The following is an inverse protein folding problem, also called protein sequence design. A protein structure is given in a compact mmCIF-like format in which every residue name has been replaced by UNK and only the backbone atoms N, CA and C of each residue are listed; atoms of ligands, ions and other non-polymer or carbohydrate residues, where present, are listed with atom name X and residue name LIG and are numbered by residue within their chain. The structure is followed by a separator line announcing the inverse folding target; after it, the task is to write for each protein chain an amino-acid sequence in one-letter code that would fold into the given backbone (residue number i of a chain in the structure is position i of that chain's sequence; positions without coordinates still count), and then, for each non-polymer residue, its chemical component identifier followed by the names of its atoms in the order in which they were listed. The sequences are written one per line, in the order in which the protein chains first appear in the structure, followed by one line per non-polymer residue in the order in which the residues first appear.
data_IF_788498917405
#
_entry.id   IF_788498917405
#
_cell.length_a   1.000
_cell.length_b   1.000
_cell.length_c   1.000
_cell.angle_alpha   90.00
_cell.angle_beta   90.00
_cell.angle_gamma   90.00
#
_symmetry.space_group_name_H-M   'P 1'
#
loop_
_entity.id
_entity.type
_entity.pdbx_description
1 polymer ?
#
# COMPACT_ATOMS: atom_id res chain seq x y z
N UNK A 1 18.33 26.81 -29.54
CA UNK A 1 19.82 26.11 -29.98
C UNK A 1 19.18 24.96 -28.86
N UNK A 2 19.21 23.64 -28.99
CA UNK A 2 19.08 22.31 -28.04
C UNK A 2 20.72 22.61 -27.16
N UNK A 3 21.17 23.15 -26.06
CA UNK A 3 22.02 22.61 -25.91
C UNK A 3 21.90 21.22 -24.89
N UNK A 4 22.47 20.01 -24.80
CA UNK A 4 22.57 19.25 -24.27
C UNK A 4 23.73 19.41 -22.73
N UNK A 5 23.12 18.91 -22.09
CA UNK A 5 23.33 19.14 -20.38
C UNK A 5 23.65 18.02 -19.78
N UNK A 6 24.67 18.01 -18.99
CA UNK A 6 25.42 16.60 -18.19
C UNK A 6 24.30 16.84 -16.49
N UNK A 7 23.48 15.68 -15.69
CA UNK A 7 22.84 16.00 -15.03
C UNK A 7 24.21 15.41 -13.59
N UNK A 8 23.88 15.60 -12.84
CA UNK A 8 25.19 16.15 -11.54
C UNK A 8 24.34 15.88 -10.33
N UNK A 9 23.39 15.81 -10.17
CA UNK A 9 22.73 15.08 -9.51
C UNK A 9 21.42 14.14 -9.27
N UNK A 10 22.09 12.98 -9.93
CA UNK A 10 20.88 11.75 -10.32
C UNK A 10 21.35 10.34 -9.58
N UNK A 11 22.15 10.51 -8.93
CA UNK A 11 22.43 9.18 -8.34
C UNK A 11 20.99 8.22 -8.23
N UNK A 12 21.41 6.92 -8.36
CA UNK A 12 20.66 6.53 -7.73
C UNK A 12 21.25 4.80 -7.68
N UNK A 13 20.21 4.72 -6.35
CA UNK A 13 20.70 3.04 -6.08
C UNK A 13 19.44 2.25 -5.11
N UNK A 14 19.17 0.98 -6.10
CA UNK A 14 17.90 0.34 -5.29
C UNK A 14 18.49 -1.18 -5.35
N UNK A 15 18.31 -1.86 -3.94
CA UNK A 15 18.40 -3.12 -3.84
C UNK A 15 17.13 -4.02 -3.56
N UNK A 16 16.91 -4.94 -3.96
CA UNK A 16 15.30 -5.65 -3.59
C UNK A 16 16.69 -7.36 -3.36
N UNK A 17 15.47 -7.74 -1.70
CA UNK A 17 15.90 -9.30 -1.51
C UNK A 17 14.55 -9.42 -1.08
N UNK A 18 14.12 -11.05 -1.83
CA UNK A 18 13.04 -11.82 -1.39
C UNK A 18 13.66 -13.37 -0.76
N UNK A 19 12.74 -13.90 0.11
CA UNK A 19 12.95 -15.34 0.41
C UNK A 19 11.82 -15.82 0.83
N UNK A 20 11.58 -16.61 0.61
CA UNK A 20 10.11 -17.38 0.49
C UNK A 20 10.79 -19.24 0.95
N UNK A 21 10.24 -19.29 1.38
CA UNK A 21 10.00 -20.96 2.24
C UNK A 21 8.61 -21.51 2.76
N UNK A 22 8.92 -22.71 2.43
CA UNK A 22 6.84 -23.42 2.43
C UNK A 22 7.30 -24.72 2.38
N UNK A 23 6.10 -25.19 3.40
CA UNK A 23 6.31 -26.52 3.19
C UNK A 23 4.86 -27.21 1.86
N UNK A 24 4.77 -28.45 1.25
CA UNK A 24 3.84 -28.80 0.71
C UNK A 24 3.52 -30.68 1.36
N UNK A 25 2.30 -30.65 0.99
CA UNK A 25 1.70 -31.99 0.87
C UNK A 25 1.98 -32.92 2.51
N UNK A 26 1.67 -31.73 3.81
CA UNK A 26 1.38 -31.88 5.31
C UNK A 26 0.21 -32.57 5.39
N UNK A 27 -0.15 -33.14 6.65
CA UNK A 27 -1.33 -33.64 6.82
C UNK A 27 -2.37 -32.13 7.42
N UNK A 28 -1.51 -31.48 8.12
CA UNK A 28 -2.40 -30.28 8.21
C UNK A 28 -2.38 -28.82 6.68
N UNK A 29 -1.44 -29.30 5.75
CA UNK A 29 -1.43 -27.78 4.79
C UNK A 29 -1.07 -29.20 3.41
N UNK A 30 -1.77 -29.07 2.39
CA UNK A 30 -1.57 -28.76 1.28
C UNK A 30 -0.14 -28.61 0.27
N UNK A 31 -0.61 -26.73 0.89
CA UNK A 31 0.71 -26.22 0.39
C UNK A 31 0.39 -24.93 2.10
N UNK A 32 1.77 -25.02 2.38
CA UNK A 32 2.36 -23.55 3.38
C UNK A 32 3.23 -22.70 3.01
N UNK A 33 3.10 -21.09 2.47
CA UNK A 33 4.58 -20.58 2.18
C UNK A 33 4.58 -19.38 3.04
N UNK A 34 5.91 -18.85 3.55
CA UNK A 34 6.10 -17.79 4.19
C UNK A 34 6.59 -16.88 3.03
N UNK A 35 6.74 -15.66 2.62
CA UNK A 35 7.79 -15.15 1.97
C UNK A 35 7.97 -13.34 2.66
N UNK A 36 9.16 -12.95 2.90
CA UNK A 36 9.44 -12.17 3.18
C UNK A 36 10.38 -11.51 1.83
N UNK A 37 10.02 -9.64 1.99
CA UNK A 37 11.29 -9.39 1.23
C UNK A 37 11.73 -7.97 1.44
N UNK A 38 12.47 -7.31 1.47
CA UNK A 38 12.77 -6.20 1.72
C UNK A 38 13.71 -5.21 0.35
N UNK A 39 12.55 -4.44 0.33
CA UNK A 39 13.33 -3.03 -0.79
C UNK A 39 14.14 -1.91 -0.34
N UNK A 40 14.96 -1.37 -1.07
CA UNK A 40 15.45 0.05 -0.40
C UNK A 40 15.71 0.72 -1.85
N UNK A 41 15.42 2.15 -2.26
CA UNK A 41 15.77 2.85 -3.35
C UNK A 41 16.12 4.03 -2.28
N UNK A 42 17.02 4.68 -2.94
CA UNK A 42 17.77 5.95 -2.57
C UNK A 42 18.26 6.67 -4.01
N UNK A 43 17.42 7.83 -4.47
CA UNK A 43 17.60 8.96 -4.92
C UNK A 43 17.92 10.09 -5.12
N UNK A 44 19.36 10.76 -5.95
CA UNK A 44 19.10 12.16 -6.27
C UNK A 44 18.24 12.78 -6.61
N UNK A 45 17.59 14.23 -6.60
CA UNK A 45 16.43 14.70 -7.44
C UNK A 45 17.08 15.68 -8.26
N UNK A 46 17.28 15.73 -9.75
CA UNK A 46 17.71 16.45 -10.44
C UNK A 46 16.85 17.74 -10.61
N UNK A 47 15.94 17.05 -11.29
CA UNK A 47 14.62 17.60 -11.74
C UNK A 47 13.28 17.70 -10.98
N UNK A 48 12.21 18.45 -10.89
CA UNK A 48 11.04 18.44 -11.06
C UNK A 48 10.20 17.74 -11.88
N UNK A 49 8.72 18.22 -12.12
CA UNK A 49 8.29 17.75 -13.50
C UNK A 49 8.67 18.65 -14.69
N UNK A 50 9.08 19.61 -14.61
CA UNK A 50 9.50 20.76 -15.66
C UNK A 50 10.68 20.49 -15.20
N UNK A 51 12.12 20.45 -15.75
CA UNK A 51 13.22 20.39 -16.21
C UNK A 51 14.11 22.35 -16.45
N UNK A 52 13.14 23.09 -16.37
CA UNK A 52 13.64 24.38 -16.12
C UNK A 52 14.21 24.63 -14.68
N UNK A 53 13.25 23.72 -13.98
CA UNK A 53 13.75 24.10 -12.02
C UNK A 53 14.90 22.87 -11.87
N UNK A 54 16.33 23.13 -11.62
CA UNK A 54 17.18 22.60 -11.29
C UNK A 54 17.60 22.38 -9.74
N UNK A 55 17.20 20.88 -9.16
CA UNK A 55 18.00 20.44 -7.68
C UNK A 55 19.12 20.31 -8.14
N UNK A 56 20.14 20.38 -6.72
CA UNK A 56 21.41 19.96 -6.29
C UNK A 56 21.93 19.39 -5.24
N UNK A 57 20.60 19.00 -4.22
CA UNK A 57 21.15 18.41 -2.93
C UNK A 57 19.80 17.45 -2.55
N UNK A 58 18.82 17.86 -3.75
CA UNK A 58 16.96 17.25 -3.29
C UNK A 58 17.48 15.71 -3.53
N UNK A 59 17.01 14.54 -2.36
CA UNK A 59 16.86 13.76 -2.07
C UNK A 59 15.91 12.97 -2.12
N UNK A 60 15.29 11.53 -2.30
CA UNK A 60 14.18 10.73 -1.94
C UNK A 60 14.94 9.28 -1.78
N UNK A 61 14.49 8.67 -0.11
CA UNK A 61 14.71 8.07 -0.01
C UNK A 61 13.59 7.21 0.53
N UNK A 62 13.23 5.71 -0.33
CA UNK A 62 12.26 4.54 0.31
C UNK A 62 13.01 3.32 0.71
N UNK A 63 12.45 2.87 2.28
CA UNK A 63 12.54 1.25 2.65
C UNK A 63 11.11 1.27 2.28
N UNK A 64 10.68 -0.29 2.06
CA UNK A 64 9.89 -1.33 1.91
C UNK A 64 10.21 -2.59 2.82
N UNK A 65 9.18 -2.94 3.59
CA UNK A 65 8.84 -4.26 3.94
C UNK A 65 7.93 -5.29 4.09
N UNK A 66 7.89 -6.51 3.63
CA UNK A 66 6.66 -7.19 3.82
C UNK A 66 6.78 -8.71 4.25
N UNK A 67 6.12 -8.76 4.91
CA UNK A 67 5.95 -10.60 5.42
C UNK A 67 4.59 -10.96 4.73
N UNK A 68 4.88 -12.14 4.14
CA UNK A 68 3.21 -12.48 3.39
C UNK A 68 3.20 -14.02 3.84
N UNK A 69 1.89 -14.75 4.04
CA UNK A 69 1.88 -16.41 4.14
C UNK A 69 0.56 -16.51 3.20
N UNK A 70 1.07 -17.58 2.58
CA UNK A 70 -0.14 -18.41 1.88
C UNK A 70 0.10 -19.88 2.20
N UNK A 71 -2.21 -20.25 1.93
CA UNK A 71 -2.08 -21.44 2.98
C UNK A 71 -3.37 -21.77 1.70
N UNK A 72 -2.97 -23.55 1.50
CA UNK A 72 -3.99 -23.86 0.75
C UNK A 72 -4.17 -25.74 1.16
N UNK A 73 -5.51 -25.80 1.54
CA UNK A 73 -6.04 -27.40 2.25
C UNK A 73 -7.53 -27.67 1.38
N UNK A 74 -7.12 -28.91 0.93
CA UNK A 74 -8.45 -29.40 0.42
C UNK A 74 -8.95 -30.11 1.66
N UNK A 75 -10.07 -30.62 1.70
CA UNK A 75 -10.70 -31.33 2.96
C UNK A 75 -10.56 -30.59 4.20
N UNK A 76 -10.43 -29.26 4.30
CA UNK A 76 -10.20 -28.07 5.17
C UNK A 76 -11.42 -28.71 6.13
N UNK A 77 -11.51 -29.29 7.62
CA UNK A 77 -11.82 -29.69 8.50
C UNK A 77 -13.31 -30.73 7.92
N UNK A 78 -13.88 -30.62 6.98
CA UNK A 78 -14.96 -31.50 6.56
C UNK A 78 -14.61 -31.83 5.16
N UNK A 79 -14.82 -33.07 4.31
CA UNK A 79 -14.47 -33.30 3.44
C UNK A 79 -15.33 -32.19 2.27
N UNK A 80 -15.25 -32.67 1.26
CA UNK A 80 -15.18 -31.57 -0.18
C UNK A 80 -14.90 -29.83 0.23
N UNK A 81 -14.59 -29.38 1.00
CA UNK A 81 -14.54 -27.96 2.01
C UNK A 81 -12.80 -27.96 1.43
N UNK A 82 -12.80 -26.72 1.07
CA UNK A 82 -11.22 -25.77 0.30
C UNK A 82 -10.99 -25.12 0.93
N UNK A 83 -9.83 -24.57 0.99
CA UNK A 83 -9.70 -23.24 1.45
C UNK A 83 -8.85 -22.89 1.11
N UNK A 84 -7.97 -21.68 0.69
CA UNK A 84 -7.35 -20.81 0.37
C UNK A 84 -7.30 -19.57 0.56
N UNK A 85 -6.22 -19.51 1.57
CA UNK A 85 -5.88 -18.16 2.48
C UNK A 85 -4.50 -17.66 2.16
N UNK A 86 -4.92 -15.96 2.04
CA UNK A 86 -3.73 -15.21 2.23
C UNK A 86 -3.53 -14.00 2.91
N UNK A 87 -2.42 -14.29 3.86
CA UNK A 87 -2.42 -12.89 4.51
C UNK A 87 -0.58 -12.63 4.05
N UNK A 88 -0.99 -10.83 4.47
CA UNK A 88 0.29 -10.51 3.70
C UNK A 88 0.33 -8.81 5.00
N UNK A 89 1.34 -8.47 5.12
CA UNK A 89 1.36 -7.00 5.90
C UNK A 89 3.11 -6.37 5.39
N UNK A 90 2.32 -5.45 4.56
CA UNK A 90 3.73 -4.18 4.27
C UNK A 90 3.92 -3.15 4.92
N UNK A 91 5.28 -2.37 4.99
CA UNK A 91 5.94 -1.70 5.75
C UNK A 91 6.44 -0.48 5.18
N UNK A 92 6.07 0.54 4.23
CA UNK A 92 6.46 0.98 3.42
C UNK A 92 6.60 2.87 4.21
N UNK A 93 7.90 3.27 3.68
CA UNK A 93 8.25 4.40 4.34
C UNK A 93 8.98 5.01 3.05
N UNK A 94 8.92 5.99 3.28
CA UNK A 94 9.44 6.91 2.12
C UNK A 94 9.68 8.21 2.83
N UNK A 95 10.67 9.21 2.24
CA UNK A 95 10.81 10.35 2.69
C UNK A 95 12.10 11.34 1.74
N UNK A 96 11.46 12.49 1.79
CA UNK A 96 11.97 13.25 0.59
C UNK A 96 12.67 14.79 1.64
N UNK A 97 14.38 14.56 1.61
CA UNK A 97 15.01 15.73 1.99
C UNK A 97 15.35 16.62 1.05
N UNK A 98 14.70 18.05 1.31
CA UNK A 98 14.93 18.93 1.22
C UNK A 98 15.51 20.26 2.39
N UNK A 99 16.87 20.25 2.35
CA UNK A 99 17.01 21.03 3.46
C UNK A 99 18.36 22.62 3.10
N UNK A 100 18.14 22.32 1.67
CA UNK A 100 18.57 23.39 0.92
C UNK A 100 17.89 24.86 0.87
N UNK A 101 18.82 26.03 0.79
CA UNK A 101 18.39 26.86 0.42
C UNK A 101 18.94 27.83 -0.27
N UNK A 102 18.95 26.91 -1.87
CA UNK A 102 19.85 27.17 -3.53
C UNK A 102 19.52 26.93 -4.33
N UNK A 103 19.50 27.93 -5.48
CA UNK A 103 18.97 27.31 -6.51
C UNK A 103 19.87 27.45 -7.42
N UNK A 104 20.22 26.27 -7.98
CA UNK A 104 20.72 25.83 -9.23
C UNK A 104 20.67 26.28 -10.48
N UNK A 105 21.51 26.14 -11.45
CA UNK A 105 21.80 25.88 -12.76
C UNK A 105 22.37 24.71 -13.04
N UNK A 106 22.01 24.34 -14.23
CA UNK A 106 22.50 23.38 -15.26
C UNK A 106 24.31 23.08 -15.57
N UNK A 107 24.66 23.99 -14.99
CA UNK A 107 26.15 24.33 -14.73
C UNK A 107 26.61 23.91 -13.19
N UNK A 108 26.05 23.63 -12.81
CA UNK A 108 26.25 23.41 -11.34
C UNK A 108 26.00 24.83 -10.01
N UNK A 109 26.21 26.09 -10.51
CA UNK A 109 26.39 27.18 -9.92
C UNK A 109 25.53 27.14 -9.04
N UNK A 110 25.44 27.91 -8.08
CA UNK A 110 23.67 28.38 -7.00
C UNK A 110 23.48 29.81 -6.44
N UNK A 111 23.25 29.88 -6.52
CA UNK A 111 22.66 31.43 -5.75
C UNK A 111 22.18 30.82 -4.35
N UNK A 112 22.08 31.57 -4.01
CA UNK A 112 21.84 31.10 -1.77
C UNK A 112 20.41 31.84 -2.25
N UNK A 113 18.96 31.32 -1.32
CA UNK A 113 17.71 31.55 -1.51
C UNK A 113 16.50 31.50 0.02
N UNK A 114 15.99 32.12 0.25
CA UNK A 114 14.94 31.90 1.02
C UNK A 114 13.98 30.77 1.05
N UNK A 115 14.27 30.26 -0.32
CA UNK A 115 13.31 29.10 -0.52
C UNK A 115 13.80 27.99 -0.73
N UNK A 116 13.61 26.40 -0.43
CA UNK A 116 14.41 25.09 -0.47
C UNK A 116 13.71 24.81 -1.94
N UNK A 117 14.40 23.41 -2.69
CA UNK A 117 14.13 23.25 -4.19
C UNK A 117 13.25 22.88 -4.04
N UNK A 118 12.40 21.92 -3.45
CA UNK A 118 11.12 21.48 -3.50
C UNK A 118 9.74 21.90 -2.59
N UNK A 119 10.18 21.81 -1.46
CA UNK A 119 8.92 21.87 -0.68
C UNK A 119 9.00 23.21 -0.24
N UNK A 120 9.43 24.41 -0.62
CA UNK A 120 9.03 25.77 -0.56
C UNK A 120 9.47 26.31 0.37
N UNK A 121 9.18 26.86 1.39
CA UNK A 121 9.87 28.28 2.46
C UNK A 121 10.56 27.93 3.58
N UNK A 122 10.61 26.57 3.56
CA UNK A 122 11.50 25.93 5.12
C UNK A 122 12.05 24.77 4.95
N UNK A 123 13.39 24.47 5.79
CA UNK A 123 14.14 22.81 5.47
C UNK A 123 12.99 21.96 5.59
N UNK A 124 12.61 20.86 4.81
CA UNK A 124 12.04 19.64 5.22
C UNK A 124 12.47 18.64 4.95
N UNK A 125 12.46 17.65 5.66
CA UNK A 125 12.62 16.44 5.76
C UNK A 125 11.01 15.49 5.76
N UNK A 126 10.55 15.40 4.96
CA UNK A 126 9.02 14.56 4.70
C UNK A 126 9.06 13.61 4.75
N UNK A 127 8.14 12.88 5.73
CA UNK A 127 7.89 11.46 5.70
C UNK A 127 6.76 11.26 5.19
N UNK A 128 6.52 9.83 4.68
CA UNK A 128 5.44 9.18 4.25
C UNK A 128 5.32 7.69 4.94
N UNK A 129 4.71 7.29 5.56
CA UNK A 129 4.60 5.63 6.01
C UNK A 129 3.51 5.13 6.10
N UNK A 130 3.29 3.92 5.12
CA UNK A 130 1.68 3.34 4.22
C UNK A 130 2.06 2.46 4.83
N UNK A 131 1.61 1.65 6.00
CA UNK A 131 1.19 0.23 6.38
C UNK A 131 0.34 -0.49 5.49
N UNK A 132 0.83 -1.17 5.03
CA UNK A 132 -0.80 -2.51 4.56
C UNK A 132 -1.14 -3.37 4.65
N UNK A 133 -1.92 -3.87 5.35
CA UNK A 133 -2.39 -5.34 5.39
C UNK A 133 -3.43 -5.86 4.06
N UNK A 134 -3.32 -7.02 4.11
CA UNK A 134 -4.12 -7.80 3.01
C UNK A 134 -4.55 -9.01 3.73
N UNK A 135 -5.85 -9.51 4.14
CA UNK A 135 -6.49 -10.94 4.30
C UNK A 135 -7.33 -11.22 2.95
N UNK A 136 -7.00 -12.24 2.45
CA UNK A 136 -8.31 -13.25 1.89
C UNK A 136 -8.40 -14.26 2.06
N UNK A 137 -9.32 -14.88 2.02
CA UNK A 137 -9.90 -16.43 2.52
C UNK A 137 -11.19 -16.85 1.25
N UNK A 138 -10.85 -18.01 0.66
CA UNK A 138 -12.05 -18.08 -0.37
C UNK A 138 -12.02 -20.01 0.57
N UNK A 139 -12.98 -19.99 0.26
CA UNK A 139 -13.90 -21.63 0.96
C UNK A 139 -14.49 -22.01 -0.21
N UNK A 140 -14.10 -22.81 -0.74
CA UNK A 140 -15.03 -23.77 -1.77
C UNK A 140 -15.65 -25.18 -1.31
N UNK A 141 -17.05 -25.23 -1.36
CA UNK A 141 -17.63 -26.72 -0.89
C UNK A 141 -18.38 -27.07 -2.18
N UNK A 142 -18.24 -28.19 -2.21
CA UNK A 142 -18.84 -29.01 -3.32
C UNK A 142 -19.80 -29.79 -2.54
N UNK A 143 -20.71 -29.41 -2.71
CA UNK A 143 -22.32 -30.69 -1.79
C UNK A 143 -22.08 -31.57 -2.57
N UNK A 144 -22.43 -31.56 -4.29
CA UNK A 144 -22.49 -32.93 -4.80
C UNK A 144 -22.20 -32.40 -6.52
N UNK A 145 -21.68 -33.02 -7.44
CA UNK A 145 -21.78 -33.10 -8.77
C UNK A 145 -22.59 -31.76 -9.78
N UNK A 146 -23.56 -31.38 -8.99
CA UNK A 146 -24.50 -30.24 -9.04
C UNK A 146 -24.72 -29.15 -8.47
N UNK A 147 -24.00 -29.16 -7.30
CA UNK A 147 -24.31 -27.90 -6.33
C UNK A 147 -23.37 -27.56 -5.37
N UNK A 148 -22.58 -26.41 -5.61
CA UNK A 148 -21.43 -26.27 -4.82
C UNK A 148 -21.67 -24.55 -4.12
N UNK A 149 -20.83 -24.20 -2.98
CA UNK A 149 -20.69 -23.18 -2.43
C UNK A 149 -19.50 -22.50 -2.32
N UNK A 150 -19.54 -20.95 -2.92
CA UNK A 150 -18.55 -20.21 -2.43
C UNK A 150 -18.76 -19.02 -2.03
N UNK A 151 -17.39 -19.09 -0.39
CA UNK A 151 -17.51 -17.92 0.40
C UNK A 151 -16.34 -17.20 0.48
N UNK A 152 -16.21 -16.12 0.05
CA UNK A 152 -14.74 -14.96 -0.37
C UNK A 152 -14.90 -14.09 0.66
N UNK A 153 -13.98 -14.03 0.90
CA UNK A 153 -13.20 -12.77 2.40
C UNK A 153 -12.00 -11.72 2.00
N UNK A 154 -12.28 -10.88 1.63
CA UNK A 154 -11.26 -9.85 1.05
C UNK A 154 -10.74 -9.18 2.05
N UNK A 155 -10.10 -8.35 2.99
CA UNK A 155 -9.66 -7.30 3.63
C UNK A 155 -8.72 -6.86 3.35
N UNK A 156 -8.63 -5.29 3.17
CA UNK A 156 -7.59 -4.67 2.61
C UNK A 156 -7.55 -3.12 3.54
N UNK A 157 -6.49 -3.32 4.37
CA UNK A 157 -6.59 -1.97 5.36
C UNK A 157 -5.13 -1.25 5.33
N UNK A 158 -4.89 0.39 4.94
CA UNK A 158 -4.13 1.25 4.27
C UNK A 158 -3.95 2.02 5.29
N UNK A 159 -2.58 1.93 5.86
CA UNK A 159 -2.82 3.47 6.60
C UNK A 159 -1.15 4.61 6.23
N UNK A 160 -1.94 5.86 6.22
CA UNK A 160 -1.09 6.37 5.55
C UNK A 160 -0.64 8.07 6.80
N UNK A 161 0.72 7.76 7.09
CA UNK A 161 1.08 8.86 8.31
C UNK A 161 2.53 9.54 7.38
N UNK A 162 1.69 10.68 7.69
CA UNK A 162 2.66 11.91 6.74
C UNK A 162 2.88 12.86 8.03
N UNK A 163 4.56 12.86 8.32
CA UNK A 163 5.15 14.29 8.97
C UNK A 163 5.84 15.04 8.47
N UNK A 164 6.98 15.75 9.18
CA UNK A 164 8.17 16.20 8.94
C UNK A 164 8.78 16.40 9.82
N UNK A 165 10.32 16.02 9.96
CA UNK A 165 10.91 15.85 10.80
C UNK A 165 11.49 17.15 11.43
N UNK A 166 11.23 18.02 10.04
CA UNK A 166 12.16 19.69 10.62
C UNK A 166 11.44 20.59 10.43
N UNK A 167 10.54 20.79 9.16
CA UNK A 167 9.19 21.52 9.41
C UNK A 167 7.87 21.46 9.95
N UNK A 168 8.12 21.97 11.57
CA UNK A 168 6.99 21.95 12.28
C UNK A 168 5.95 22.14 12.15
N UNK A 169 5.69 23.53 10.87
CA UNK A 169 4.48 24.24 10.38
C UNK A 169 4.04 23.23 9.42
N UNK A 170 4.36 21.69 9.30
CA UNK A 170 3.86 21.13 8.67
C UNK A 170 2.92 20.09 9.15
N UNK A 171 1.69 20.07 9.16
CA UNK A 171 0.26 19.23 9.93
C UNK A 171 0.94 17.83 9.31
N UNK A 172 1.27 17.02 11.21
CA UNK A 172 0.79 15.42 11.14
C UNK A 172 -0.14 15.12 10.79
N UNK A 173 -0.43 13.74 9.61
CA UNK A 173 -1.68 13.12 9.32
C UNK A 173 -1.59 11.79 9.60
N UNK A 174 -2.64 11.47 10.19
CA UNK A 174 -3.03 9.71 10.08
C UNK A 174 -4.03 9.36 9.78
N UNK A 175 -3.90 8.87 8.76
CA UNK A 175 -5.45 8.55 8.12
C UNK A 175 -5.76 6.78 7.97
N UNK A 176 -6.34 6.15 8.14
CA UNK A 176 -6.74 4.58 7.70
C UNK A 176 -7.82 4.79 7.44
N UNK A 177 -7.31 3.75 6.06
CA UNK A 177 -8.90 3.49 5.15
C UNK A 177 -8.32 1.64 5.28
N UNK A 178 -10.28 0.78 5.64
CA UNK A 178 -9.93 -0.65 5.79
C UNK A 178 -11.35 -1.00 4.96
N UNK A 179 -11.17 -1.55 3.97
CA UNK A 179 -12.10 -2.51 3.20
C UNK A 179 -12.47 -3.65 3.20
N UNK A 180 -13.61 -4.53 3.65
CA UNK A 180 -14.30 -5.80 3.94
C UNK A 180 -14.71 -5.83 3.11
N UNK A 181 -14.86 -7.30 2.25
CA UNK A 181 -15.32 -7.70 1.01
C UNK A 181 -16.23 -9.24 1.45
N UNK A 182 -17.32 -9.37 1.67
CA UNK A 182 -17.46 -10.73 1.59
C UNK A 182 -18.43 -11.32 0.71
N UNK A 183 -18.70 -11.98 -0.30
CA UNK A 183 -18.86 -12.83 -1.05
C UNK A 183 -19.36 -14.08 -0.80
N UNK A 184 -20.54 -14.33 -1.31
CA UNK A 184 -21.07 -15.43 -0.94
C UNK A 184 -21.97 -16.11 -2.42
N UNK A 185 -21.37 -17.09 -3.13
CA UNK A 185 -22.18 -17.76 -4.45
C UNK A 185 -22.42 -19.06 -4.20
N UNK A 186 -23.87 -19.24 -5.27
CA UNK A 186 -23.97 -20.24 -4.82
C UNK A 186 -24.10 -20.84 -6.27
N UNK A 187 -23.66 -22.30 -7.19
CA UNK A 187 -23.58 -22.41 -8.51
C UNK A 187 -24.31 -24.14 -8.25
N UNK A 188 -25.10 -23.62 -9.37
CA UNK A 188 -26.37 -24.89 -9.64
C UNK A 188 -25.86 -25.54 -11.09
N UNK A 189 -25.71 -26.67 -11.62
CA UNK A 189 -26.44 -27.45 -12.51
C UNK A 189 -27.35 -28.35 -12.80
N UNK A 190 -27.84 -27.98 -13.64
CA UNK A 190 -29.37 -29.06 -14.09
C UNK A 190 -29.29 -29.58 -15.43
N UNK A 191 -29.73 -30.90 -15.45
CA UNK A 191 -29.80 -31.52 -16.59
C UNK A 191 -28.66 -31.66 -17.19
N UNK A 192 -27.81 -32.26 -16.52
CA UNK A 192 -26.68 -33.05 -16.86
C UNK A 192 -25.54 -31.77 -17.59
N UNK A 193 -25.39 -30.60 -16.81
CA UNK A 193 -24.70 -29.57 -17.07
C UNK A 193 -25.23 -29.11 -18.46
N UNK A 194 -26.13 -29.52 -18.92
CA UNK A 194 -27.29 -28.33 -20.03
C UNK A 194 -27.92 -27.13 -19.42
N UNK A 195 -27.89 -26.87 -18.37
CA UNK A 195 -28.10 -25.80 -17.25
C UNK A 195 -27.23 -24.89 -16.45
N UNK A 196 -27.05 -24.52 -16.03
CA UNK A 196 -25.95 -23.70 -15.22
C UNK A 196 -26.50 -22.54 -14.56
N UNK A 197 -26.42 -22.29 -13.50
CA UNK A 197 -27.03 -20.74 -12.71
C UNK A 197 -25.97 -20.49 -11.82
N UNK A 198 -25.83 -19.31 -11.84
CA UNK A 198 -24.58 -18.81 -10.48
C UNK A 198 -25.34 -17.45 -9.90
N UNK A 199 -25.71 -18.00 -8.60
CA UNK A 199 -26.74 -16.55 -7.66
C UNK A 199 -25.41 -16.69 -6.42
N UNK A 200 -25.09 -15.10 -6.62
CA UNK A 200 -24.04 -14.52 -5.55
C UNK A 200 -24.50 -13.07 -4.89
N UNK A 201 -24.60 -13.16 -3.81
CA UNK A 201 -24.65 -11.76 -2.94
C UNK A 201 -22.95 -11.47 -2.62
N UNK A 202 -23.15 -10.02 -2.80
CA UNK A 202 -21.91 -9.52 -2.17
C UNK A 202 -22.06 -8.64 -0.68
N UNK A 203 -21.08 -8.33 0.03
CA UNK A 203 -20.96 -6.97 1.20
C UNK A 203 -19.89 -6.43 1.13
N UNK A 204 -20.27 -4.99 1.14
CA UNK A 204 -18.83 -3.92 0.80
C UNK A 204 -19.12 -3.08 2.40
N UNK A 205 -18.18 -3.01 3.38
CA UNK A 205 -18.06 -2.66 4.01
C UNK A 205 -16.56 -1.99 4.31
N UNK A 206 -16.43 -0.35 4.55
CA UNK A 206 -16.07 0.51 4.28
C UNK A 206 -15.37 1.24 5.69
N UNK A 207 -14.69 1.50 5.66
CA UNK A 207 -14.08 2.39 6.87
C UNK A 207 -12.63 2.91 7.26
N UNK A 208 -12.89 4.48 6.94
CA UNK A 208 -12.11 5.71 7.13
C UNK A 208 -12.09 6.17 8.53
N UNK A 209 -10.80 6.19 8.84
CA UNK A 209 -10.07 7.58 9.49
C UNK A 209 -9.38 8.17 9.35
N UNK A 210 -9.67 9.55 9.71
CA UNK A 210 -8.56 10.67 9.17
C UNK A 210 -8.25 11.17 10.89
N UNK A 211 -7.11 11.16 10.90
CA UNK A 211 -6.52 12.38 12.06
C UNK A 211 -5.84 12.95 11.95
N UNK A 212 -6.06 14.44 11.73
CA UNK A 212 -5.23 15.55 11.35
C UNK A 212 -4.70 16.19 12.70
N UNK A 213 -3.61 16.43 12.63
CA UNK A 213 -3.20 17.24 13.52
C UNK A 213 -2.75 18.86 12.77
N UNK A 214 -4.07 19.76 12.84
CA UNK A 214 -3.86 21.11 12.29
C UNK A 214 -3.02 21.73 13.46
N UNK A 215 -1.63 23.01 12.75
CA UNK A 215 -1.35 23.65 13.32
C UNK A 215 -1.35 24.34 14.99
N UNK A 216 -0.81 23.22 15.59
CA UNK A 216 -0.90 22.82 17.03
C UNK A 216 -0.31 24.59 17.74
N UNK A 217 0.72 24.76 17.10
CA UNK A 217 1.17 26.53 17.75
C UNK A 217 0.06 27.76 17.54
N UNK A 218 -0.63 27.97 16.34
CA UNK A 218 -1.66 28.72 15.92
C UNK A 218 -3.24 28.86 17.07
N UNK A 219 -3.43 27.30 17.35
CA UNK A 219 -4.67 27.22 17.81
C UNK A 219 -5.06 26.75 18.80
N UNK A 220 -3.91 26.03 19.56
CA UNK A 220 -4.10 25.20 20.22
C UNK A 220 -5.37 23.76 20.10
N UNK A 221 -5.45 23.76 19.11
CA UNK A 221 -6.82 22.74 18.66
C UNK A 221 -6.19 21.87 17.82
N UNK A 222 -5.74 20.65 18.74
CA UNK A 222 -4.86 19.90 18.51
C UNK A 222 -5.25 18.62 17.09
N UNK A 223 -6.74 18.27 16.94
CA UNK A 223 -7.09 17.44 16.12
C UNK A 223 -8.27 17.08 15.73
N UNK A 224 -8.43 17.02 14.64
CA UNK A 224 -9.95 16.47 13.44
C UNK A 224 -9.35 15.30 13.47
N UNK A 225 -10.26 14.91 14.35
CA UNK A 225 -10.88 12.84 14.05
C UNK A 225 -12.29 13.28 13.27
N UNK A 226 -12.02 12.38 12.47
CA UNK A 226 -13.35 12.82 11.26
C UNK A 226 -13.05 10.78 11.02
N UNK A 227 -14.55 10.20 10.97
CA UNK A 227 -15.03 8.67 11.31
C UNK A 227 -16.11 8.81 10.05
N UNK A 228 -15.73 7.80 9.10
CA UNK A 228 -17.08 7.41 8.44
C UNK A 228 -17.29 5.70 8.44
N UNK A 229 -18.08 5.43 8.11
CA UNK A 229 -18.46 3.85 7.79
C UNK A 229 -19.50 3.77 6.69
N UNK A 230 -19.02 2.77 5.66
CA UNK A 230 -20.39 2.92 4.81
C UNK A 230 -20.35 1.66 3.71
N UNK A 231 -21.70 0.74 4.41
CA UNK A 231 -22.05 -0.47 3.89
C UNK A 231 -22.75 -0.22 2.72
N UNK A 232 -22.74 -1.45 2.09
CA UNK A 232 -23.72 -1.31 0.49
C UNK A 232 -23.20 -2.90 0.27
N UNK A 233 -24.75 -3.45 -0.47
CA UNK A 233 -24.32 -5.02 -0.70
C UNK A 233 -25.02 -4.68 -2.56
N UNK A 234 -24.69 -6.06 -3.81
CA UNK A 234 -24.92 -6.67 -4.22
C UNK A 234 -25.45 -7.83 -4.65
N UNK A 235 -25.95 -7.94 -5.60
CA UNK A 235 -26.26 -9.62 -5.77
C UNK A 235 -26.89 -9.69 -7.21
N UNK A 236 -27.24 -10.98 -7.47
CA UNK A 236 -27.14 -11.45 -8.91
C UNK A 236 -27.23 -12.88 -8.98
#
# INVERSE_FOLDING_TARGET
VNESRRRFHDDYFSLLGQLELGVTNRRWADSFFVLGSYSKVDKELQTGSIQTIVYGEAKRQSDSKSLSATYSKRNFIVNKLRLNALLSYTWDHSRTIDTAFRKYDWNRNFIETTRNEIMGDSKSIRNYKRPRAVARANFDYVVNSNHSFNLNYLMNRLGNERYDEVDKSFSKSKDVLAKHIIGLSYNQSLFKGKMNNLFFVKDYLNYLKVTQRDKYWITGSDRVDKRATKSYWGYG
#
